data_IF_907068470870
#
_entry.id   IF_907068470870
#
_cell.length_a   1.000
_cell.length_b   1.000
_cell.length_c   1.000
_cell.angle_alpha   90.00
_cell.angle_beta   90.00
_cell.angle_gamma   90.00
#
_symmetry.space_group_name_H-M   'P 1'
#
loop_
_entity.id
_entity.type
_entity.pdbx_description
1 polymer ?
#
# COMPACT_ATOMS: atom_id res chain seq x y z
N UNK A 1 0.01 20.62 3.40
CA UNK A 1 0.21 20.22 4.55
C UNK A 1 1.95 19.80 3.87
N UNK A 2 2.36 20.32 5.01
CA UNK A 2 4.27 20.14 4.89
C UNK A 2 4.41 19.71 6.66
N UNK A 3 4.27 17.88 6.33
CA UNK A 3 5.44 17.15 6.50
C UNK A 3 6.77 17.05 5.86
N UNK A 4 7.88 17.20 7.21
CA UNK A 4 8.68 16.28 6.17
C UNK A 4 8.95 15.02 5.98
N UNK A 5 10.12 14.38 4.76
CA UNK A 5 10.18 13.24 4.49
C UNK A 5 10.33 12.75 6.13
N UNK A 6 11.31 12.79 6.72
CA UNK A 6 11.49 12.40 7.99
C UNK A 6 10.75 12.35 9.33
N UNK A 7 9.84 13.17 9.19
CA UNK A 7 8.35 13.15 10.06
C UNK A 7 7.40 11.95 9.35
N UNK A 8 7.18 11.78 8.40
CA UNK A 8 6.54 10.62 7.60
C UNK A 8 6.95 9.68 8.00
N UNK A 9 8.57 9.60 7.63
CA UNK A 9 8.47 7.81 7.54
C UNK A 9 9.10 7.66 9.56
N UNK A 10 9.06 8.66 10.04
CA UNK A 10 8.47 8.58 11.71
C UNK A 10 6.88 7.38 12.04
N UNK A 11 5.97 8.49 11.22
CA UNK A 11 4.53 8.23 11.18
C UNK A 11 4.20 6.70 10.38
N UNK A 12 5.04 6.69 9.59
CA UNK A 12 5.09 4.88 9.32
C UNK A 12 5.61 4.08 10.37
N UNK A 13 6.52 3.86 10.38
CA UNK A 13 6.77 2.94 11.68
C UNK A 13 6.05 3.17 12.88
N UNK A 14 5.26 3.93 13.19
CA UNK A 14 3.97 3.86 14.26
C UNK A 14 2.81 3.65 13.80
N UNK A 15 2.59 3.66 12.57
CA UNK A 15 1.42 2.84 12.29
C UNK A 15 2.03 1.00 12.09
N UNK A 16 3.15 0.80 11.45
CA UNK A 16 3.50 -0.25 11.02
C UNK A 16 3.82 -1.04 12.88
N UNK A 17 3.50 -0.38 13.84
CA UNK A 17 3.49 -1.22 15.19
C UNK A 17 2.29 -1.95 15.39
N UNK A 18 1.22 -1.26 14.80
CA UNK A 18 -0.12 -1.75 14.90
C UNK A 18 -0.18 -3.15 13.77
N UNK A 19 0.40 -2.80 12.49
CA UNK A 19 0.08 -3.80 11.09
C UNK A 19 1.54 -3.58 10.77
N UNK A 20 2.55 -4.81 11.16
CA UNK A 20 4.11 -4.46 10.98
C UNK A 20 4.09 -5.43 9.41
N UNK A 21 4.92 -4.70 8.40
CA UNK A 21 5.45 -5.26 7.27
C UNK A 21 6.62 -6.25 7.23
N UNK A 22 5.99 -7.27 6.48
CA UNK A 22 7.54 -8.47 6.13
C UNK A 22 8.06 -8.05 5.26
N UNK A 23 9.46 -8.12 5.60
CA UNK A 23 10.37 -7.29 4.47
C UNK A 23 11.19 -8.91 3.99
N UNK A 24 10.50 -9.95 4.02
CA UNK A 24 11.17 -11.23 3.36
C UNK A 24 12.82 -11.33 3.11
N UNK A 25 13.42 -10.63 4.45
CA UNK A 25 14.70 -10.73 3.96
C UNK A 25 15.66 -10.11 2.86
N UNK A 26 14.73 -9.24 2.36
CA UNK A 26 15.29 -8.24 1.51
C UNK A 26 16.55 -7.66 1.74
N UNK A 27 17.95 -7.56 0.54
CA UNK A 27 18.81 -7.12 1.06
C UNK A 27 18.96 -5.56 0.86
N UNK A 28 18.36 -4.99 1.78
CA UNK A 28 17.67 -3.62 1.87
C UNK A 28 17.47 -3.00 2.92
N UNK A 29 17.98 -2.14 3.93
CA UNK A 29 17.92 -1.55 4.73
C UNK A 29 16.31 -0.86 4.73
N UNK A 30 15.69 -1.48 5.72
CA UNK A 30 14.32 -1.01 5.93
C UNK A 30 13.83 0.67 6.28
N UNK A 31 15.18 1.17 6.69
CA UNK A 31 15.09 2.29 7.23
C UNK A 31 14.98 3.59 6.36
N UNK A 32 16.48 3.01 5.57
CA UNK A 32 16.33 3.72 3.96
C UNK A 32 15.57 2.89 3.39
N UNK A 33 14.63 2.61 3.03
CA UNK A 33 13.32 2.04 2.21
C UNK A 33 12.18 3.02 2.72
N UNK A 34 12.32 3.26 4.04
CA UNK A 34 11.14 4.01 4.75
C UNK A 34 11.24 5.94 4.20
N UNK A 35 13.02 5.78 4.34
CA UNK A 35 13.03 7.35 3.87
C UNK A 35 12.57 7.65 2.40
N UNK A 36 13.14 6.00 1.83
CA UNK A 36 12.78 6.50 -0.19
C UNK A 36 11.32 7.25 -0.18
N UNK A 37 10.58 6.18 0.17
CA UNK A 37 9.07 5.88 0.55
C UNK A 37 8.00 7.24 0.63
N UNK A 38 8.60 7.98 1.89
CA UNK A 38 8.97 9.17 2.63
C UNK A 38 8.99 10.38 1.66
N UNK A 39 10.42 10.40 1.01
CA UNK A 39 10.51 11.59 0.39
C UNK A 39 9.81 11.41 -1.07
N UNK A 40 9.52 10.26 -1.60
CA UNK A 40 8.37 10.26 -2.93
C UNK A 40 6.95 10.47 -2.64
N UNK A 41 6.55 10.64 -1.12
CA UNK A 41 5.60 11.30 -1.32
C UNK A 41 5.21 12.20 -0.85
N UNK A 42 5.57 13.04 0.35
CA UNK A 42 6.23 14.15 -0.29
C UNK A 42 6.47 15.28 -1.17
N UNK A 43 7.14 14.55 -2.03
CA UNK A 43 7.22 15.06 -3.91
C UNK A 43 6.05 15.25 -4.26
N UNK A 44 5.04 13.95 -4.43
CA UNK A 44 3.44 13.97 -4.84
C UNK A 44 2.98 14.69 -3.85
N UNK A 45 3.11 15.31 -2.83
CA UNK A 45 2.11 15.74 -2.22
C UNK A 45 2.66 17.25 -2.52
N UNK A 46 3.40 18.01 -2.80
CA UNK A 46 4.16 19.13 -3.11
C UNK A 46 3.26 19.08 -4.56
N UNK A 47 4.01 18.36 -5.24
CA UNK A 47 2.97 18.54 -6.89
C UNK A 47 1.82 18.69 -7.13
N UNK A 48 0.82 18.16 -6.23
CA UNK A 48 -0.79 18.84 -5.89
C UNK A 48 -0.94 19.69 -5.07
N UNK A 49 -0.12 21.25 -4.48
CA UNK A 49 -0.26 21.75 -4.26
C UNK A 49 -0.91 22.71 -4.59
N UNK A 50 -0.85 22.76 -6.17
CA UNK A 50 -2.07 24.00 -7.07
C UNK A 50 -3.39 23.23 -6.53
N UNK A 51 -3.74 21.66 -5.97
CA UNK A 51 -5.19 21.46 -5.83
C UNK A 51 -5.46 21.77 -5.22
N UNK A 52 -7.25 21.91 -5.38
CA UNK A 52 -7.90 22.39 -4.26
C UNK A 52 -8.01 21.12 -2.88
N UNK A 53 -8.21 21.77 -1.83
CA UNK A 53 -8.13 20.67 -0.64
C UNK A 53 -8.94 19.48 -1.09
N UNK A 54 -10.54 19.35 -1.48
CA UNK A 54 -10.74 17.99 -1.71
C UNK A 54 -10.70 17.43 -3.37
N UNK A 55 -9.80 18.41 -4.29
CA UNK A 55 -9.40 17.36 -4.98
C UNK A 55 -8.17 17.04 -5.00
N UNK A 56 -7.25 17.33 -3.77
CA UNK A 56 -5.70 16.31 -2.87
C UNK A 56 -6.41 15.42 -2.29
N UNK A 57 -7.09 15.65 -1.51
CA UNK A 57 -7.49 14.57 -0.55
C UNK A 57 -8.56 13.12 -1.53
N UNK A 58 -9.29 13.27 -2.66
CA UNK A 58 -9.75 12.55 -3.97
C UNK A 58 -8.33 12.00 -4.74
N UNK A 59 -7.45 12.92 -5.40
CA UNK A 59 -6.11 12.02 -5.52
C UNK A 59 -5.32 11.05 -4.57
N UNK A 60 -4.97 11.51 -3.07
CA UNK A 60 -4.54 10.28 -2.49
C UNK A 60 -5.54 9.47 -2.30
N UNK A 61 -6.79 9.78 -2.23
CA UNK A 61 -7.96 8.48 -1.62
C UNK A 61 -7.72 7.81 -3.48
N UNK A 62 -7.55 7.86 -4.27
CA UNK A 62 -6.97 7.05 -5.86
C UNK A 62 -5.80 6.53 -5.52
N UNK A 63 -4.98 7.23 -5.19
CA UNK A 63 -3.18 6.80 -5.05
C UNK A 63 -3.51 5.34 -4.34
N UNK A 64 -4.01 5.93 -2.69
CA UNK A 64 -4.19 4.71 -1.56
C UNK A 64 -4.95 3.38 -2.09
N UNK A 65 -6.46 3.76 -3.45
CA UNK A 65 -6.50 2.26 -3.59
C UNK A 65 -6.07 1.83 -4.71
N UNK A 66 -5.38 2.62 -5.42
CA UNK A 66 -4.28 1.41 -6.43
C UNK A 66 -3.24 0.80 -5.83
N UNK A 67 -2.64 1.63 -4.82
CA UNK A 67 -1.60 0.53 -4.28
C UNK A 67 -2.26 -0.67 -3.25
N UNK A 68 -3.26 0.02 -2.77
CA UNK A 68 -3.96 -1.59 -1.95
C UNK A 68 -4.46 -2.51 -2.94
N UNK A 69 -4.76 -1.91 -4.15
CA UNK A 69 -5.06 -2.44 -5.13
C UNK A 69 -3.90 -3.95 -6.01
N UNK A 70 -2.77 -3.07 -6.28
CA UNK A 70 -1.72 -3.50 -6.64
C UNK A 70 -1.20 -4.89 -5.29
N UNK A 71 -1.10 -4.17 -4.03
CA UNK A 71 -0.53 -5.18 -2.90
C UNK A 71 -1.45 -6.56 -2.77
N UNK A 72 -2.97 -6.50 -2.94
CA UNK A 72 -3.60 -7.53 -2.79
C UNK A 72 -3.50 -8.47 -4.17
N UNK A 73 -3.14 -7.93 -5.51
CA UNK A 73 -2.74 -8.46 -6.49
C UNK A 73 -1.43 -9.32 -6.44
N UNK A 74 -0.62 -8.29 -6.22
CA UNK A 74 0.43 -9.39 -5.63
C UNK A 74 0.53 -10.12 -4.56
N UNK A 75 -0.24 -9.95 -3.48
CA UNK A 75 -0.24 -11.00 -2.62
C UNK A 75 -0.94 -12.42 -3.26
N UNK A 76 -1.78 -12.39 -3.68
CA UNK A 76 -2.55 -13.59 -4.57
C UNK A 76 -1.31 -14.11 -5.72
N UNK A 77 -0.80 -12.95 -6.65
CA UNK A 77 -0.30 -14.16 -7.37
C UNK A 77 1.23 -14.54 -6.49
N UNK A 78 1.76 -13.91 -5.87
CA UNK A 78 2.93 -15.29 -4.47
C UNK A 78 2.10 -16.30 -3.99
N UNK A 79 0.65 -16.47 -3.17
CA UNK A 79 0.52 -17.51 -2.74
C UNK A 79 0.14 -18.27 -3.66
N UNK A 80 0.01 -18.03 -4.99
CA UNK A 80 -0.10 -18.98 -6.35
C UNK A 80 1.18 -19.48 -6.60
N UNK A 81 2.21 -18.39 -6.92
CA UNK A 81 3.54 -19.01 -6.76
C UNK A 81 3.85 -20.52 -6.19
N UNK A 82 3.70 -20.10 -4.93
CA UNK A 82 4.45 -20.40 -3.60
C UNK A 82 3.66 -22.23 -3.46
N UNK A 83 2.21 -22.18 -3.80
CA UNK A 83 1.16 -23.42 -3.66
C UNK A 83 1.10 -23.68 -2.23
N UNK A 84 1.01 -21.99 -1.67
CA UNK A 84 0.60 -22.33 -0.08
C UNK A 84 -0.96 -22.03 -0.15
N UNK A 85 -2.00 -22.36 0.62
CA UNK A 85 -3.31 -22.64 0.34
C UNK A 85 -3.55 -21.31 1.08
N UNK A 86 -4.16 -20.14 0.02
CA UNK A 86 -4.90 -18.92 -0.28
C UNK A 86 -5.61 -19.24 1.19
N UNK A 87 -5.80 -18.36 1.86
CA UNK A 87 -7.08 -18.58 3.24
C UNK A 87 -8.40 -18.63 2.94
N UNK A 88 -9.16 -19.40 3.45
CA UNK A 88 -10.35 -19.71 2.87
C UNK A 88 -11.42 -18.31 2.95
N UNK A 89 -10.71 -17.62 2.97
CA UNK A 89 -11.33 -16.25 3.02
C UNK A 89 -10.97 -15.53 1.85
N UNK A 90 -9.83 -15.73 1.16
CA UNK A 90 -9.43 -15.56 0.08
C UNK A 90 -9.39 -16.01 -1.25
N UNK A 91 -9.52 -17.25 -0.89
CA UNK A 91 -9.95 -18.19 -1.70
C UNK A 91 -11.71 -17.90 -2.30
N UNK A 92 -12.44 -17.69 -1.18
CA UNK A 92 -14.03 -17.37 -1.42
C UNK A 92 -14.17 -15.90 -1.76
N UNK A 93 -13.00 -15.27 -1.96
CA UNK A 93 -12.99 -13.82 -2.74
C UNK A 93 -12.32 -13.74 -4.02
N UNK A 94 -11.65 -14.79 -4.23
CA UNK A 94 -11.54 -15.18 -5.82
C UNK A 94 -12.58 -16.01 -6.11
N UNK A 95 -12.96 -16.67 -5.90
CA UNK A 95 -14.08 -17.78 -6.20
C UNK A 95 -15.95 -16.79 -6.50
N UNK A 96 -15.53 -15.52 -6.08
CA UNK A 96 -16.43 -14.42 -6.21
C UNK A 96 -16.31 -13.79 -7.08
N UNK A 97 -14.78 -13.22 -7.19
CA UNK A 97 -14.27 -12.38 -8.47
C UNK A 97 -14.29 -13.06 -9.33
N UNK A 98 -14.14 -14.68 -9.72
CA UNK A 98 -14.42 -15.64 -10.86
C UNK A 98 -16.15 -15.93 -11.49
N UNK A 99 -16.72 -15.98 -10.53
CA UNK A 99 -18.34 -15.91 -10.17
C UNK A 99 -18.72 -15.05 -10.49
N UNK A 100 -19.12 -13.89 -11.14
CA UNK A 100 -20.01 -12.76 -11.18
C UNK A 100 -21.43 -13.04 -11.58
N UNK A 101 -21.57 -12.51 -10.16
CA UNK A 101 -23.57 -12.62 -9.93
C UNK A 101 -24.08 -14.23 -9.36
N UNK A 102 -24.31 -14.32 -8.01
CA UNK A 102 -25.58 -15.49 -7.50
C UNK A 102 -26.33 -14.84 -8.35
N UNK A 103 -26.98 -15.61 -9.24
CA UNK A 103 -28.12 -15.77 -10.01
C UNK A 103 -29.26 -16.41 -8.80
#
# INVERSE_FOLDING_TARGET
MTITPEELAVLMQEVEVADPIDFADLPFDEQELRGLIANHLCEMADAMESFSPEDRNLALLAVAAKLVLENLVLHVQLLRRHGLPVSDSVDALLQRLKGGKPS
#
